data_IF_907483026827
#
_entry.id   IF_907483026827
#
_cell.length_a   1.000
_cell.length_b   1.000
_cell.length_c   1.000
_cell.angle_alpha   90.00
_cell.angle_beta   90.00
_cell.angle_gamma   90.00
#
_symmetry.space_group_name_H-M   'P 1'
#
loop_
_entity.id
_entity.type
_entity.pdbx_description
1 polymer ?
#
# COMPACT_ATOMS: atom_id res chain seq x y z
N UNK A 1 -7.67 5.45 -27.62
CA UNK A 1 -7.26 4.78 -26.42
C UNK A 1 -7.50 4.31 -25.57
N UNK A 2 -7.64 2.69 -24.93
CA UNK A 2 -8.31 2.29 -24.09
C UNK A 2 -8.50 3.20 -22.57
N UNK A 3 -9.67 3.36 -21.93
CA UNK A 3 -9.93 4.46 -21.35
C UNK A 3 -10.10 2.90 -19.80
N UNK A 4 -9.21 3.25 -18.86
CA UNK A 4 -9.39 2.16 -17.79
C UNK A 4 -9.30 2.87 -16.55
N UNK A 5 -9.82 2.53 -15.10
CA UNK A 5 -9.72 3.32 -13.70
C UNK A 5 -8.56 2.19 -13.45
N UNK A 6 -7.78 1.40 -13.70
CA UNK A 6 -6.45 0.82 -13.44
C UNK A 6 -5.29 2.01 -13.61
N UNK A 7 -4.41 1.85 -12.70
CA UNK A 7 -2.24 1.97 -12.91
C UNK A 7 -2.63 1.38 -14.42
N UNK A 8 -1.81 1.96 -14.86
CA UNK A 8 -1.93 1.50 -16.98
C UNK A 8 -1.08 0.53 -16.94
N UNK A 9 0.15 0.36 -15.89
CA UNK A 9 0.82 -0.89 -15.12
C UNK A 9 0.63 -2.09 -15.34
N UNK A 10 -0.30 -2.01 -14.22
CA UNK A 10 -1.37 -2.90 -13.83
C UNK A 10 -2.64 -3.30 -14.60
N UNK A 11 -2.93 -2.77 -15.55
CA UNK A 11 -3.63 -2.67 -16.64
C UNK A 11 -4.43 -4.26 -17.38
N UNK A 12 -5.07 -4.50 -18.06
CA UNK A 12 -5.61 -5.74 -18.45
C UNK A 12 -5.05 -5.39 -19.93
N UNK A 13 -5.13 -3.64 -20.19
CA UNK A 13 -4.38 -3.74 -21.46
C UNK A 13 -3.35 -2.95 -21.68
N UNK A 14 -2.69 -3.78 -20.83
CA UNK A 14 -1.10 -3.05 -20.73
C UNK A 14 -0.21 -3.23 -22.18
N UNK A 15 -0.52 -3.86 -22.85
CA UNK A 15 -0.15 -4.26 -24.20
C UNK A 15 -0.79 -3.08 -25.05
N UNK A 16 -1.38 -2.74 -25.57
CA UNK A 16 -2.22 -2.01 -26.18
C UNK A 16 -1.78 -0.80 -25.51
N UNK A 17 -1.91 -0.01 -24.30
CA UNK A 17 -1.54 1.13 -23.53
C UNK A 17 -0.13 1.62 -23.66
N UNK A 18 0.96 0.92 -23.40
CA UNK A 18 2.44 0.81 -23.66
C UNK A 18 2.99 1.51 -24.74
N UNK A 19 2.27 0.77 -26.33
CA UNK A 19 2.98 1.25 -27.47
C UNK A 19 2.91 2.66 -27.49
N UNK A 20 1.21 3.29 -27.02
CA UNK A 20 0.79 4.54 -27.27
C UNK A 20 1.72 5.83 -26.34
N UNK A 21 2.52 5.38 -25.58
CA UNK A 21 3.35 6.32 -24.50
C UNK A 21 4.53 6.31 -24.66
N UNK A 22 4.73 7.67 -24.48
CA UNK A 22 6.04 8.26 -25.05
C UNK A 22 7.08 8.59 -23.77
N UNK A 23 7.87 7.10 -24.00
CA UNK A 23 8.27 6.78 -22.78
C UNK A 23 9.80 6.40 -23.00
N UNK A 24 10.84 6.32 -22.26
CA UNK A 24 12.05 5.53 -22.61
C UNK A 24 12.13 4.69 -22.46
N UNK A 25 13.38 3.98 -23.63
CA UNK A 25 13.13 2.53 -23.06
C UNK A 25 13.74 1.66 -21.98
N UNK A 26 14.05 2.08 -21.43
CA UNK A 26 14.22 2.17 -19.88
C UNK A 26 13.01 2.28 -19.08
N UNK A 27 12.54 2.93 -19.22
CA UNK A 27 11.06 3.36 -18.60
C UNK A 27 9.81 2.36 -18.98
N UNK A 28 10.15 2.22 -20.56
CA UNK A 28 9.42 0.81 -21.22
C UNK A 28 9.65 -0.31 -20.64
N UNK A 29 10.85 -0.73 -20.12
CA UNK A 29 11.75 -2.27 -19.30
C UNK A 29 11.20 -2.05 -18.18
N UNK A 30 11.28 -0.99 -17.23
CA UNK A 30 10.52 -1.21 -15.72
C UNK A 30 8.46 -1.29 -15.94
N UNK A 31 8.38 -0.56 -16.52
CA UNK A 31 6.81 -1.18 -16.61
C UNK A 31 6.77 -2.17 -16.89
N UNK A 32 7.19 -2.85 -17.72
CA UNK A 32 7.09 -3.96 -18.65
C UNK A 32 7.77 -5.25 -17.25
N UNK A 33 8.70 -5.54 -17.27
CA UNK A 33 8.79 -6.30 -16.08
C UNK A 33 7.91 -5.73 -14.53
N UNK A 34 7.94 -4.60 -13.94
CA UNK A 34 6.63 -4.61 -13.29
C UNK A 34 5.42 -5.06 -13.63
N UNK A 35 5.16 -5.14 -14.83
CA UNK A 35 3.29 -5.42 -15.00
C UNK A 35 3.67 -7.10 -14.92
N UNK A 36 4.52 -7.50 -15.68
CA UNK A 36 4.91 -9.30 -15.27
C UNK A 36 5.00 -9.57 -14.32
N UNK A 37 6.33 -8.77 -13.02
CA UNK A 37 6.53 -9.35 -11.79
C UNK A 37 5.36 -9.18 -10.59
N UNK A 38 5.14 -7.82 -11.00
CA UNK A 38 4.31 -6.84 -9.54
C UNK A 38 5.72 -6.11 -9.02
N UNK A 39 6.74 -6.35 -9.42
CA UNK A 39 7.90 -5.78 -8.33
C UNK A 39 8.96 -5.12 -9.81
N UNK A 40 9.61 -4.42 -9.41
CA UNK A 40 10.76 -4.02 -9.57
C UNK A 40 11.85 -3.64 -8.66
N UNK A 41 13.19 -3.55 -9.33
CA UNK A 41 14.66 -3.33 -8.17
C UNK A 41 15.58 -2.05 -9.08
N UNK A 42 15.68 -1.14 -8.08
CA UNK A 42 16.53 -0.08 -8.70
C UNK A 42 17.92 -0.27 -8.04
N UNK A 43 18.69 -0.20 -8.58
CA UNK A 43 20.20 -0.81 -8.34
C UNK A 43 20.54 0.67 -8.07
N UNK A 44 21.42 0.89 -6.76
CA UNK A 44 22.00 1.55 -6.63
C UNK A 44 21.82 2.95 -6.63
N UNK A 45 20.11 3.40 -6.58
CA UNK A 45 19.39 4.28 -6.63
C UNK A 45 19.47 5.40 -5.57
N UNK A 46 19.32 5.15 -4.54
CA UNK A 46 19.51 6.36 -3.44
C UNK A 46 20.28 6.96 -3.22
N UNK A 47 21.09 7.93 -2.88
CA UNK A 47 21.76 8.60 -3.03
C UNK A 47 22.65 8.14 -1.61
N UNK A 48 24.22 7.55 -1.33
CA UNK A 48 24.90 7.25 -0.45
C UNK A 48 24.56 8.18 0.99
N UNK A 49 24.83 9.24 1.06
CA UNK A 49 24.45 10.17 2.25
C UNK A 49 23.20 9.93 2.89
N UNK A 50 22.01 9.91 2.06
CA UNK A 50 20.72 9.72 2.77
C UNK A 50 20.77 8.75 2.89
N UNK A 51 20.75 7.39 2.74
CA UNK A 51 20.91 5.93 3.34
C UNK A 51 21.71 6.03 4.29
N UNK A 52 22.96 6.79 4.35
CA UNK A 52 23.72 6.68 5.79
C UNK A 52 22.97 7.19 7.01
N UNK A 53 22.38 8.58 6.48
CA UNK A 53 21.59 9.57 7.56
C UNK A 53 20.55 8.93 8.22
N UNK A 54 19.57 8.27 7.08
CA UNK A 54 18.80 7.22 7.12
C UNK A 54 19.01 6.63 8.78
N UNK A 55 20.03 5.40 8.29
CA UNK A 55 20.61 4.44 9.39
C UNK A 55 20.88 4.84 10.20
N UNK A 56 21.71 6.07 10.09
CA UNK A 56 22.31 7.03 11.13
C UNK A 56 20.76 7.50 12.25
N UNK A 57 20.17 8.08 11.99
CA UNK A 57 18.85 8.59 12.65
C UNK A 57 18.36 6.71 13.35
N UNK A 58 18.27 5.89 12.34
CA UNK A 58 17.70 4.82 13.12
C UNK A 58 18.14 4.06 14.23
N UNK A 59 19.23 3.86 13.98
CA UNK A 59 20.24 3.68 15.31
C UNK A 59 20.05 4.67 16.51
N UNK A 60 20.35 5.84 16.06
CA UNK A 60 20.28 6.69 17.26
C UNK A 60 19.32 7.41 17.95
N UNK A 61 17.65 7.30 17.43
CA UNK A 61 16.59 7.95 17.58
C UNK A 61 15.78 6.65 17.53
N UNK A 62 15.63 6.04 16.31
CA UNK A 62 14.54 5.00 15.62
C UNK A 62 14.43 4.08 17.22
N UNK A 63 15.52 3.25 17.09
CA UNK A 63 15.73 1.58 17.90
C UNK A 63 16.35 2.40 19.50
N UNK A 64 17.02 3.38 19.53
CA UNK A 64 17.60 3.70 20.68
C UNK A 64 16.60 3.81 21.83
N UNK A 65 16.78 2.66 23.23
CA UNK A 65 16.06 2.67 24.14
C UNK A 65 15.86 3.83 25.23
N UNK A 66 17.03 4.89 25.15
CA UNK A 66 17.41 5.89 25.62
C UNK A 66 16.38 7.07 25.19
N UNK A 67 15.99 6.75 24.17
CA UNK A 67 14.82 7.83 23.32
C UNK A 67 14.18 7.26 22.87
N UNK A 68 13.35 7.39 23.67
CA UNK A 68 11.61 6.66 23.11
C UNK A 68 10.86 7.13 22.80
N UNK A 69 10.36 7.08 21.51
CA UNK A 69 9.31 7.69 20.60
C UNK A 69 8.31 6.94 20.49
N UNK A 70 6.78 8.24 20.11
CA UNK A 70 5.61 7.56 20.61
C UNK A 70 5.48 6.38 19.47
N UNK A 71 6.35 6.40 17.96
CA UNK A 71 6.11 5.90 16.73
C UNK A 71 6.67 4.26 16.74
N UNK A 72 6.85 3.58 18.22
CA UNK A 72 7.06 1.96 17.69
C UNK A 72 6.00 1.55 17.88
N UNK A 73 5.64 0.29 16.96
CA UNK A 73 5.15 -0.56 16.92
C UNK A 73 5.15 -1.73 17.63
N UNK A 74 6.31 -2.07 17.33
CA UNK A 74 6.46 -3.33 18.12
C UNK A 74 8.38 -2.87 18.28
N UNK A 75 9.05 -4.01 19.32
CA UNK A 75 10.21 -4.27 19.45
C UNK A 75 11.22 -3.99 18.08
N UNK A 76 10.96 -4.42 17.03
CA UNK A 76 11.36 -4.42 15.64
C UNK A 76 11.17 -3.36 14.69
N UNK A 77 9.79 -2.93 15.17
CA UNK A 77 9.45 -1.77 13.83
C UNK A 77 8.45 -0.58 14.63
N UNK A 78 9.55 0.40 13.87
CA UNK A 78 9.11 2.02 14.03
C UNK A 78 8.22 2.48 12.90
N UNK A 79 6.73 2.62 13.65
CA UNK A 79 6.14 3.45 12.06
C UNK A 79 5.92 5.16 11.99
N UNK A 80 5.70 5.63 10.98
CA UNK A 80 5.96 6.84 11.18
C UNK A 80 7.20 7.47 11.21
N UNK A 81 7.99 7.22 11.57
CA UNK A 81 9.88 7.72 11.62
C UNK A 81 9.82 8.71 10.90
N UNK A 82 9.32 9.08 9.59
CA UNK A 82 9.37 10.47 9.18
C UNK A 82 8.94 11.19 10.37
N UNK A 83 8.25 11.35 10.98
CA UNK A 83 7.75 12.58 12.01
C UNK A 83 8.78 12.92 12.96
N UNK A 84 10.06 12.14 12.92
CA UNK A 84 11.02 12.44 13.93
C UNK A 84 12.28 12.36 13.15
N UNK A 85 12.62 11.43 12.17
CA UNK A 85 13.93 11.75 11.53
C UNK A 85 13.57 12.71 10.16
N UNK A 86 14.52 13.79 9.77
CA UNK A 86 14.30 14.55 8.96
C UNK A 86 14.80 13.72 7.54
N UNK A 87 15.64 12.86 7.45
CA UNK A 87 16.37 12.05 6.38
C UNK A 87 15.15 11.42 5.78
N UNK A 88 14.76 10.35 7.26
CA UNK A 88 13.84 9.21 6.94
C UNK A 88 12.40 9.89 6.01
N UNK A 89 12.03 11.14 5.87
CA UNK A 89 11.21 12.14 5.32
C UNK A 89 11.82 12.12 4.05
N UNK A 90 13.20 12.68 3.76
CA UNK A 90 13.85 12.72 2.74
C UNK A 90 13.51 11.74 1.70
N UNK A 91 13.79 10.59 1.97
CA UNK A 91 14.00 9.32 1.54
C UNK A 91 12.80 8.92 1.09
N UNK A 92 11.78 9.66 1.65
CA UNK A 92 10.24 8.87 1.58
C UNK A 92 9.74 9.85 0.66
N UNK A 93 10.29 10.96 0.58
CA UNK A 93 9.67 11.90 -0.26
C UNK A 93 10.76 11.78 -1.82
N UNK A 94 11.85 11.05 -1.88
CA UNK A 94 12.87 11.76 -2.66
C UNK A 94 12.26 11.63 -4.17
N UNK A 95 12.92 12.67 -4.89
CA UNK A 95 11.55 13.32 -6.27
C UNK A 95 12.26 12.00 -6.99
N UNK A 96 13.25 11.13 -7.40
CA UNK A 96 13.46 10.62 -8.73
C UNK A 96 12.84 9.69 -8.69
N UNK A 97 11.82 8.91 -7.02
CA UNK A 97 11.61 7.64 -7.07
C UNK A 97 9.96 8.30 -7.12
N UNK A 98 9.68 9.54 -6.54
CA UNK A 98 7.98 9.69 -7.06
C UNK A 98 7.48 10.13 -8.43
N UNK A 99 8.71 10.38 -9.18
CA UNK A 99 8.98 10.03 -10.55
C UNK A 99 8.79 9.22 -11.34
N UNK A 100 9.39 8.26 -10.97
CA UNK A 100 9.16 6.92 -11.41
C UNK A 100 7.91 6.30 -11.28
N UNK A 101 7.30 6.13 -9.84
CA UNK A 101 5.85 6.06 -9.08
C UNK A 101 5.17 6.91 -10.26
N UNK A 102 5.32 7.76 -10.25
CA UNK A 102 3.86 8.51 -11.00
C UNK A 102 4.06 7.99 -12.72
N UNK A 103 5.19 7.71 -13.22
CA UNK A 103 4.99 7.09 -14.68
C UNK A 103 4.87 6.13 -14.99
N UNK A 104 4.99 4.73 -13.51
CA UNK A 104 3.99 3.89 -13.29
C UNK A 104 2.67 3.77 -13.40
N UNK A 105 2.16 4.20 -12.90
CA UNK A 105 0.91 4.78 -11.85
C UNK A 105 -0.20 5.74 -12.88
N UNK A 106 0.13 6.37 -13.56
CA UNK A 106 0.16 7.56 -14.25
C UNK A 106 -0.83 8.35 -14.05
N UNK A 107 -0.70 8.59 -11.98
CA UNK A 107 -1.18 9.88 -11.04
C UNK A 107 -0.12 10.21 -10.74
N UNK A 108 -0.15 11.48 -9.53
CA UNK A 108 1.04 11.97 -9.23
C UNK A 108 0.90 10.84 -7.32
N UNK A 109 2.04 10.02 -7.21
CA UNK A 109 1.95 9.68 -6.42
C UNK A 109 2.67 10.32 -4.93
N UNK A 110 1.81 9.84 -3.92
CA UNK A 110 2.63 10.68 -2.57
C UNK A 110 2.66 9.26 -1.30
N UNK A 111 3.76 9.64 -0.34
CA UNK A 111 4.35 8.82 0.65
C UNK A 111 3.26 9.51 1.70
N UNK A 112 2.59 8.68 2.61
CA UNK A 112 1.93 8.44 3.33
C UNK A 112 2.45 7.75 5.04
N UNK A 113 3.11 6.80 4.22
CA UNK A 113 3.55 5.65 5.79
C UNK A 113 4.70 5.32 5.81
N UNK A 114 5.87 5.74 6.47
CA UNK A 114 7.03 4.91 6.62
C UNK A 114 7.04 4.20 7.94
N UNK A 115 7.61 2.54 7.38
CA UNK A 115 8.06 2.00 8.09
C UNK A 115 9.46 1.62 8.60
N UNK A 116 10.19 1.50 9.79
CA UNK A 116 11.74 1.37 9.81
C UNK A 116 11.82 0.11 10.64
N UNK A 117 12.46 -0.68 10.31
CA UNK A 117 13.18 -2.09 10.81
C UNK A 117 15.12 -1.94 11.27
N UNK A 118 14.80 -2.53 12.21
CA UNK A 118 16.57 -3.32 12.48
C UNK A 118 16.85 -4.77 12.85
N UNK A 119 15.67 -5.18 12.03
CA UNK A 119 15.57 -6.49 11.93
C UNK A 119 14.71 -7.26 10.66
N UNK A 120 15.28 -8.59 10.23
CA UNK A 120 14.65 -9.17 9.72
C UNK A 120 12.82 -9.51 10.00
N UNK A 121 11.74 -8.86 8.99
CA UNK A 121 10.25 -9.37 10.12
C UNK A 121 9.77 -10.96 10.48
N UNK A 122 10.48 -11.12 9.15
CA UNK A 122 9.92 -12.85 9.49
C UNK A 122 8.29 -13.24 9.17
N UNK A 123 7.71 -11.96 8.55
CA UNK A 123 6.89 -11.81 8.32
C UNK A 123 6.03 -13.08 7.32
N UNK A 124 4.73 -13.57 7.60
CA UNK A 124 4.04 -14.84 7.04
C UNK A 124 3.83 -13.64 5.32
N UNK A 125 3.65 -14.50 4.14
CA UNK A 125 3.05 -14.16 2.68
C UNK A 125 2.09 -13.25 2.90
N UNK A 126 1.40 -12.01 2.44
CA UNK A 126 0.69 -10.99 2.97
C UNK A 126 0.80 -10.04 1.25
N UNK A 127 -0.43 -9.23 1.10
CA UNK A 127 -0.68 -8.86 0.34
C UNK A 127 -1.38 -7.27 1.07
N UNK A 128 -0.37 -5.97 1.00
CA UNK A 128 -0.83 -4.79 1.24
C UNK A 128 -1.81 -4.07 0.85
N UNK A 129 -2.56 -4.37 0.13
CA UNK A 129 -4.00 -4.33 -0.20
C UNK A 129 -4.84 -4.22 1.18
N UNK A 130 -4.59 -5.63 2.10
CA UNK A 130 -5.63 -5.63 3.50
C UNK A 130 -5.74 -4.56 3.97
N UNK A 131 -4.23 -4.12 4.40
CA UNK A 131 -4.03 -3.00 4.79
C UNK A 131 -4.58 -1.80 4.42
N UNK A 132 -4.17 -1.15 3.04
CA UNK A 132 -4.24 -0.11 2.69
C UNK A 132 -4.53 -0.42 0.68
N UNK A 133 -6.38 0.14 0.40
CA UNK A 133 -6.76 0.00 -1.09
C UNK A 133 -7.60 1.18 -0.98
N UNK A 134 -7.49 1.35 -2.19
CA UNK A 134 -8.12 2.65 -2.85
C UNK A 134 -9.07 2.70 -4.09
N UNK A 135 -10.40 3.52 -3.76
CA UNK A 135 -10.97 3.27 -5.48
C UNK A 135 -10.80 4.66 -5.83
N UNK A 136 -10.23 4.52 -7.08
CA UNK A 136 -10.53 3.17 -8.19
C UNK A 136 -9.38 2.32 -7.33
N UNK A 137 -9.19 0.88 -7.23
CA UNK A 137 -8.52 -0.40 -6.64
C UNK A 137 -6.82 0.32 -7.62
N UNK A 138 -5.93 -0.94 -6.84
CA UNK A 138 -4.91 -0.74 -6.81
C UNK A 138 -3.68 0.36 -7.03
N UNK A 139 -4.37 1.33 -7.15
CA UNK A 139 -3.66 2.86 -6.51
C UNK A 139 -3.08 2.83 -5.24
N UNK A 140 -1.78 1.72 -5.13
CA UNK A 140 -1.35 1.99 -3.89
C UNK A 140 0.01 1.49 -4.26
N UNK A 141 1.01 1.71 -4.00
CA UNK A 141 2.69 0.50 -3.32
C UNK A 141 3.32 0.63 -2.86
N UNK A 142 3.98 -0.36 -2.35
CA UNK A 142 5.44 -0.32 -1.41
C UNK A 142 6.33 0.40 -2.31
N UNK A 143 7.55 0.66 -1.27
CA UNK A 143 8.86 0.85 -1.85
C UNK A 143 9.48 0.63 -0.72
N UNK A 144 10.81 -0.64 -0.80
CA UNK A 144 11.60 -0.85 0.47
C UNK A 144 12.64 -0.52 -0.13
N UNK A 145 14.12 -0.07 0.94
CA UNK A 145 15.00 0.63 0.56
C UNK A 145 16.16 -0.38 1.64
N UNK A 146 17.29 -1.01 1.14
CA UNK A 146 17.97 -1.16 1.96
C UNK A 146 19.23 -0.21 2.30
N UNK A 147 18.72 0.10 4.31
CA UNK A 147 19.74 1.23 4.84
C UNK A 147 21.45 -0.26 4.62
N UNK A 148 21.39 -1.24 4.88
CA UNK A 148 22.50 -2.28 4.35
C UNK A 148 22.53 -3.48 3.72
N UNK A 149 23.57 -4.19 3.43
CA UNK A 149 23.71 -5.30 2.72
C UNK A 149 23.02 -6.27 3.43
N UNK A 150 21.88 -6.76 2.21
CA UNK A 150 20.77 -7.92 2.68
C UNK A 150 21.52 -9.43 2.23
N UNK A 151 21.76 -10.25 3.07
CA UNK A 151 22.30 -11.49 2.98
C UNK A 151 21.18 -13.01 3.41
N UNK A 152 21.32 -13.97 2.87
CA UNK A 152 20.35 -14.68 3.19
C UNK A 152 20.64 -14.63 5.04
N UNK A 153 21.70 -14.13 5.83
CA UNK A 153 21.94 -14.38 7.51
C UNK A 153 20.97 -13.61 8.25
N UNK A 154 20.67 -12.45 7.18
CA UNK A 154 19.85 -11.35 8.16
C UNK A 154 18.34 -10.85 7.87
N UNK A 155 17.80 -12.00 7.25
CA UNK A 155 16.18 -12.10 7.11
C UNK A 155 15.83 -10.99 5.86
N UNK A 156 15.89 -11.61 4.73
CA UNK A 156 16.02 -10.75 3.47
C UNK A 156 14.62 -10.88 3.29
N UNK A 157 14.10 -9.90 2.23
CA UNK A 157 12.19 -10.09 1.87
C UNK A 157 12.10 -11.12 1.02
N UNK A 158 11.32 -11.93 0.71
CA UNK A 158 10.59 -12.73 -0.39
C UNK A 158 9.65 -12.17 -1.21
N UNK A 159 9.48 -12.33 -2.05
CA UNK A 159 8.12 -12.21 -3.07
C UNK A 159 7.60 -13.10 -4.12
N UNK A 160 6.33 -13.15 -4.38
CA UNK A 160 5.86 -14.01 -5.46
C UNK A 160 5.98 -13.64 -6.53
N UNK A 161 6.50 -13.44 -7.73
CA UNK A 161 6.71 -12.75 -8.92
C UNK A 161 4.93 -13.14 -9.64
N UNK A 162 4.61 -12.39 -10.02
CA UNK A 162 3.36 -12.01 -10.97
C UNK A 162 1.87 -12.12 -10.08
N UNK A 163 2.01 -12.77 -8.39
CA UNK A 163 1.13 -13.14 -7.66
C UNK A 163 -0.05 -11.94 -7.77
N UNK A 164 0.62 -10.43 -8.18
CA UNK A 164 -0.17 -9.29 -7.81
C UNK A 164 -1.48 -9.28 -8.75
N UNK A 165 -2.01 -10.14 -9.71
CA UNK A 165 -2.66 -10.62 -10.79
C UNK A 165 -3.48 -11.25 -10.31
N UNK A 166 -3.03 -12.02 -9.23
CA UNK A 166 -4.57 -12.76 -8.44
C UNK A 166 -5.72 -11.58 -7.64
N UNK A 167 -6.59 -11.96 -7.58
CA UNK A 167 -7.81 -11.14 -6.85
C UNK A 167 -7.68 -10.78 -5.86
N UNK A 168 -7.63 -9.27 -5.15
CA UNK A 168 -7.79 -8.77 -3.92
C UNK A 168 -8.44 -9.67 -2.67
N UNK A 169 -7.94 -10.38 -2.00
CA UNK A 169 -8.77 -11.04 -1.00
C UNK A 169 -8.87 -10.20 0.08
N UNK A 170 -10.14 -10.35 0.53
CA UNK A 170 -10.20 -9.80 2.30
C UNK A 170 -10.99 -10.96 2.77
N UNK A 171 -11.37 -10.54 4.16
CA UNK A 171 -12.20 -11.04 5.15
C UNK A 171 -13.69 -11.98 4.62
N UNK A 172 -14.28 -10.72 3.51
CA UNK A 172 -15.55 -11.32 2.88
C UNK A 172 -15.29 -12.62 2.05
N UNK A 173 -13.76 -13.49 1.71
CA UNK A 173 -13.75 -14.62 1.10
C UNK A 173 -13.38 -15.15 2.00
N UNK A 174 -12.81 -14.85 3.24
CA UNK A 174 -12.41 -16.20 4.53
C UNK A 174 -13.08 -16.35 5.05
N UNK A 175 -13.80 -15.33 5.85
CA UNK A 175 -14.75 -15.77 6.73
C UNK A 175 -16.46 -16.02 6.70
N UNK A 176 -16.96 -16.65 7.27
CA UNK A 176 -18.83 -17.19 7.02
C UNK A 176 -19.93 -15.83 7.49
N UNK A 177 -18.86 -15.59 8.59
CA UNK A 177 -19.64 -14.10 8.87
C UNK A 177 -20.08 -13.00 8.27
N UNK A 178 -20.97 -11.97 7.93
CA UNK A 178 -20.80 -10.80 7.79
C UNK A 178 -20.40 -9.93 8.71
N UNK A 179 -20.19 -10.03 9.43
CA UNK A 179 -19.88 -9.09 10.97
C UNK A 179 -18.24 -7.94 10.55
N UNK A 180 -17.92 -6.91 10.44
CA UNK A 180 -16.67 -6.59 10.50
C UNK A 180 -15.30 -7.27 11.63
N UNK A 181 -14.77 -7.41 10.82
CA UNK A 181 -13.30 -8.40 11.18
C UNK A 181 -12.16 -7.17 11.83
N UNK A 182 -11.06 -7.89 12.32
CA UNK A 182 -9.98 -7.01 13.23
C UNK A 182 -8.99 -7.49 13.11
N UNK A 183 -8.30 -7.19 13.57
CA UNK A 183 -6.99 -7.39 13.87
C UNK A 183 -6.19 -8.58 14.40
N UNK A 184 -7.68 -9.34 15.20
CA UNK A 184 -7.47 -10.82 16.13
C UNK A 184 -8.02 -11.67 14.76
N UNK A 185 -8.67 -11.69 13.64
CA UNK A 185 -8.90 -12.00 13.11
C UNK A 185 -7.34 -12.85 11.47
N UNK A 186 -6.56 -11.69 11.86
CA UNK A 186 -5.49 -11.29 10.83
C UNK A 186 -4.91 -12.73 10.51
N UNK A 187 -4.87 -13.72 11.60
CA UNK A 187 -4.09 -15.01 11.46
C UNK A 187 -4.74 -15.39 10.17
N UNK A 188 -5.75 -15.60 10.07
CA UNK A 188 -6.87 -16.27 9.35
C UNK A 188 -6.69 -15.88 7.69
N UNK A 189 -6.16 -14.61 7.26
CA UNK A 189 -5.97 -14.16 6.45
C UNK A 189 -4.15 -14.26 6.02
N UNK A 190 -3.39 -14.69 6.94
CA UNK A 190 -2.18 -15.55 6.49
C UNK A 190 -1.97 -17.09 6.29
N UNK A 191 -2.66 -17.67 7.03
CA UNK A 191 -3.39 -18.94 6.63
C UNK A 191 -3.81 -19.39 5.36
N UNK A 192 -4.90 -17.90 5.21
CA UNK A 192 -5.38 -18.38 3.75
C UNK A 192 -4.55 -17.94 2.57
N UNK A 193 -4.09 -17.06 2.94
CA UNK A 193 -2.44 -16.73 2.17
C UNK A 193 -1.29 -17.67 1.33
N UNK A 194 -1.15 -18.56 2.76
CA UNK A 194 -0.29 -19.61 2.22
C UNK A 194 -1.01 -20.70 1.35
N UNK A 195 -2.29 -21.05 1.60
CA UNK A 195 -3.72 -22.04 0.73
C UNK A 195 -3.48 -21.57 -0.99
N UNK A 196 -3.28 -20.00 -0.57
CA UNK A 196 -3.44 -19.71 -1.94
C UNK A 196 -2.03 -19.62 -2.74
N UNK A 197 -1.34 -19.26 -2.22
CA UNK A 197 0.47 -19.85 -2.73
C UNK A 197 0.36 -20.94 -3.39
N UNK A 198 -0.20 -22.23 -2.22
CA UNK A 198 0.08 -23.53 -2.81
C UNK A 198 -0.54 -23.72 -3.95
N UNK A 199 -2.34 -23.34 -3.91
CA UNK A 199 -2.76 -23.72 -5.45
C UNK A 199 -2.27 -23.37 -6.54
N UNK A 200 -1.73 -22.03 -6.59
CA UNK A 200 -1.45 -21.39 -7.83
C UNK A 200 0.29 -22.07 -7.88
N UNK A 201 0.68 -22.78 -7.09
CA UNK A 201 1.95 -23.17 -7.18
C UNK A 201 3.31 -21.86 -7.46
N UNK A 202 2.99 -20.85 -6.56
CA UNK A 202 3.47 -19.50 -6.98
C UNK A 202 5.21 -19.55 -6.43
N UNK A 203 6.17 -19.59 -7.45
CA UNK A 203 7.49 -19.43 -6.97
C UNK A 203 7.63 -18.69 -6.34
N UNK A 204 8.50 -18.98 -5.06
CA UNK A 204 9.40 -18.07 -4.09
C UNK A 204 10.39 -17.08 -4.35
N UNK A 205 10.69 -16.36 -4.48
CA UNK A 205 11.96 -15.39 -4.67
C UNK A 205 12.14 -14.65 -3.63
N UNK A 206 13.60 -15.37 -3.05
CA UNK A 206 14.47 -14.42 -2.06
C UNK A 206 14.71 -12.92 -2.86
N UNK A 207 15.03 -12.05 -1.92
CA UNK A 207 15.21 -10.36 -2.37
C UNK A 207 16.68 -10.56 -1.50
N UNK A 208 17.73 -10.33 -2.18
CA UNK A 208 19.06 -9.58 -1.44
C UNK A 208 19.41 -8.50 -2.21
N UNK A 209 20.04 -7.49 -1.77
CA UNK A 209 20.11 -5.90 -1.92
C UNK A 209 21.33 -5.61 -1.21
N UNK A 210 21.84 -4.24 -2.36
CA UNK A 210 23.30 -3.76 -1.67
C UNK A 210 22.27 -2.59 -0.87
N UNK A 211 23.15 -2.12 -0.13
CA UNK A 211 22.81 -0.86 0.53
C UNK A 211 22.44 0.02 -0.63
N UNK A 212 21.59 0.81 -0.53
CA UNK A 212 21.05 1.87 -1.52
C UNK A 212 19.93 1.51 -2.30
N UNK A 213 19.41 0.07 -2.83
CA UNK A 213 18.69 -0.77 -3.27
C UNK A 213 17.31 -0.42 -3.11
N UNK A 214 16.79 -0.20 -4.05
CA UNK A 214 15.31 0.30 -3.60
C UNK A 214 14.40 -0.91 -4.61
N UNK A 215 13.53 -1.77 -3.47
CA UNK A 215 12.47 -2.32 -4.37
C UNK A 215 11.16 -1.61 -4.23
N UNK A 216 10.18 -1.64 -4.94
CA UNK A 216 8.73 -1.14 -5.44
C UNK A 216 7.92 -1.86 -5.97
N UNK A 217 6.76 -2.37 -4.93
CA UNK A 217 6.05 -3.52 -5.11
C UNK A 217 4.89 -3.00 -5.10
N UNK A 218 3.96 -3.52 -6.08
CA UNK A 218 2.62 -3.82 -6.44
C UNK A 218 2.00 -4.20 -4.77
N UNK A 219 0.65 -3.04 -4.54
CA UNK A 219 0.37 -3.65 -3.32
C UNK A 219 -0.29 -4.93 -3.12
N UNK A 220 -0.65 -5.19 -4.44
CA UNK A 220 -1.26 -6.94 -4.62
C UNK A 220 0.09 -8.30 -4.54
N UNK A 221 0.89 -8.08 -4.77
CA UNK A 221 2.18 -8.81 -4.76
C UNK A 221 2.04 -9.42 -3.38
N UNK A 222 2.06 -10.83 -3.59
CA UNK A 222 2.58 -12.00 -2.15
C UNK A 222 3.81 -11.73 -1.33
N UNK A 223 3.87 -10.98 -0.46
CA UNK A 223 5.55 -11.14 -0.32
C UNK A 223 5.80 -11.03 1.41
N UNK A 224 6.69 -11.17 1.84
CA UNK A 224 6.83 -11.52 3.21
C UNK A 224 8.74 -11.09 3.96
N UNK A 225 8.68 -11.86 4.92
CA UNK A 225 10.60 -11.50 5.18
C UNK A 225 10.63 -12.81 5.78
N UNK A 226 11.95 -13.89 5.15
CA UNK A 226 12.46 -14.57 5.15
C UNK A 226 12.66 -14.80 7.22
N UNK A 227 13.70 -15.74 7.22
CA UNK A 227 13.85 -16.08 8.99
C UNK A 227 15.29 -15.24 8.97
N UNK A 228 15.54 -15.04 10.05
CA UNK A 228 16.95 -14.37 10.53
C UNK A 228 17.97 -15.59 10.82
N UNK A 229 18.82 -16.04 9.84
CA UNK A 229 19.66 -17.13 10.26
C UNK A 229 20.64 -17.14 11.05
N UNK A 230 21.30 -15.72 10.79
CA UNK A 230 22.30 -15.27 12.07
C UNK A 230 21.96 -14.31 13.33
N UNK A 231 22.39 -15.34 14.24
CA UNK A 231 21.97 -14.01 15.54
C UNK A 231 22.38 -13.16 15.83
N UNK A 232 21.90 -12.36 16.15
CA UNK A 232 22.38 -10.66 16.24
C UNK A 232 22.51 -10.04 14.99
N UNK A 233 22.19 -10.57 13.58
CA UNK A 233 22.94 -9.89 12.77
C UNK A 233 21.41 -8.94 12.66
N UNK A 234 22.05 -7.74 12.27
CA UNK A 234 20.95 -6.55 12.06
C UNK A 234 20.05 -6.37 10.23
N UNK A 235 19.01 -6.06 10.38
CA UNK A 235 18.63 -5.82 8.82
C UNK A 235 17.95 -4.46 8.50
N UNK A 236 18.60 -3.50 8.44
CA UNK A 236 18.32 -1.65 8.68
C UNK A 236 17.89 -1.67 7.02
N UNK A 237 16.55 -1.25 7.17
CA UNK A 237 15.56 -0.86 6.10
C UNK A 237 14.68 0.24 6.52
N UNK A 238 14.26 0.49 5.12
CA UNK A 238 12.63 1.19 5.47
C UNK A 238 11.79 0.94 4.47
N UNK A 239 10.59 0.91 4.90
CA UNK A 239 9.56 1.22 3.83
C UNK A 239 9.04 1.82 4.30
N UNK A 240 8.55 2.26 2.51
CA UNK A 240 7.67 3.61 2.39
C UNK A 240 6.23 3.17 1.46
N UNK A 241 5.29 3.49 2.52
CA UNK A 241 3.76 3.32 1.46
C UNK A 241 3.71 4.33 0.61
N UNK A 242 2.95 4.14 -0.37
CA UNK A 242 2.46 5.75 -1.62
C UNK A 242 1.01 5.16 -2.13
N UNK A 243 0.11 6.55 -1.92
CA UNK A 243 -1.02 6.52 -2.63
C UNK A 243 -0.97 7.41 -3.62
N UNK A 244 -1.73 7.26 -4.52
CA UNK A 244 -1.87 8.32 -5.68
C UNK A 244 -3.14 8.82 -5.65
N UNK A 245 -2.73 10.37 -6.64
CA UNK A 245 -4.34 11.04 -6.39
C UNK A 245 -5.26 10.70 -7.23
N UNK A 246 -6.50 11.15 -7.11
CA UNK A 246 -7.64 11.36 -7.27
C UNK A 246 -8.28 9.67 -7.10
N UNK A 247 -7.72 9.20 -5.35
CA UNK A 247 -9.15 7.99 -4.99
C UNK A 247 -9.25 8.64 -3.99
N UNK A 248 -10.40 7.94 -3.18
CA UNK A 248 -10.91 7.58 -1.86
C UNK A 248 -9.60 6.39 -1.66
N UNK A 249 -9.10 6.40 0.07
CA UNK A 249 -8.58 5.41 0.45
C UNK A 249 -9.14 5.05 1.99
N UNK A 250 -9.42 3.30 1.94
CA UNK A 250 -9.61 2.61 3.01
C UNK A 250 -8.37 1.26 3.82
N UNK A 251 -8.72 0.96 4.36
CA UNK A 251 -8.55 0.01 5.05
C UNK A 251 -9.38 -1.25 4.81
N UNK A 252 -9.03 -2.44 3.72
CA UNK A 252 -10.10 -3.35 4.06
C UNK A 252 -9.94 -3.97 5.04
N UNK A 253 -9.09 -5.10 5.60
CA UNK A 253 -9.01 -5.11 7.34
C UNK A 253 -10.37 -5.08 7.77
N UNK A 254 -10.64 -3.83 8.10
CA UNK A 254 -11.48 -3.19 9.19
C UNK A 254 -12.67 -2.55 8.54
N UNK A 255 -12.35 -2.97 7.25
CA UNK A 255 -13.96 -2.44 6.60
C UNK A 255 -14.78 -3.46 6.57
N UNK A 256 -16.39 -3.48 6.36
CA UNK A 256 -17.15 -4.40 6.09
C UNK A 256 -17.39 -5.03 4.79
N UNK A 257 -16.31 -5.26 3.81
CA UNK A 257 -16.57 -6.14 2.66
C UNK A 257 -17.92 -6.69 2.33
N UNK A 258 -18.29 -6.98 3.04
CA UNK A 258 -19.76 -7.98 2.98
C UNK A 258 -20.98 -7.04 2.35
N UNK A 259 -20.77 -5.57 3.21
CA UNK A 259 -21.97 -4.27 3.00
C UNK A 259 -21.21 -3.36 2.72
N UNK A 260 -19.85 -3.71 1.93
CA UNK A 260 -19.13 -2.25 1.34
C UNK A 260 -19.25 -0.94 2.13
N UNK A 261 -19.28 -1.31 3.97
CA UNK A 261 -18.96 -0.15 4.68
C UNK A 261 -17.42 -0.30 5.00
N UNK A 262 -16.94 0.67 4.45
CA UNK A 262 -15.60 1.21 4.28
C UNK A 262 -15.00 1.99 5.58
N UNK A 263 -13.57 1.45 5.88
CA UNK A 263 -12.81 2.42 7.25
C UNK A 263 -12.33 3.02 6.14
N UNK A 264 -12.69 4.12 5.83
CA UNK A 264 -12.06 5.27 5.11
C UNK A 264 -10.98 6.30 6.11
N UNK A 265 -9.84 6.17 5.14
CA UNK A 265 -8.67 7.04 5.73
C UNK A 265 -8.61 8.47 5.24
N UNK A 266 -9.44 9.12 6.41
CA UNK A 266 -9.70 10.60 5.97
C UNK A 266 -9.18 11.00 6.23
N UNK A 267 -8.22 11.05 7.09
CA UNK A 267 -6.65 11.92 7.81
C UNK A 267 -5.10 11.81 7.30
N UNK A 268 -5.44 10.81 6.29
CA UNK A 268 -4.01 10.85 5.43
C UNK A 268 -3.26 12.40 5.23
N UNK A 269 -2.28 12.61 5.59
CA UNK A 269 -0.99 13.30 5.71
C UNK A 269 -0.17 12.96 4.36
N UNK A 270 0.09 13.82 3.70
CA UNK A 270 1.16 13.87 2.26
C UNK A 270 1.98 14.31 2.96
N UNK A 271 3.32 13.16 2.99
CA UNK A 271 4.81 13.54 3.93
C UNK A 271 5.49 14.53 3.07
N UNK A 272 5.34 14.82 1.92
CA UNK A 272 6.28 15.78 0.99
C UNK A 272 5.82 16.92 0.97
N UNK A 273 4.59 17.48 1.64
CA UNK A 273 3.43 18.80 1.56
C UNK A 273 3.51 19.07 3.23
N UNK A 274 3.37 18.15 3.76
CA UNK A 274 2.62 18.01 5.67
C UNK A 274 1.21 18.34 5.81
N UNK A 275 0.44 18.45 4.39
CA UNK A 275 -0.41 18.52 4.11
C UNK A 275 -1.57 17.53 4.49
N UNK A 276 -2.88 17.73 4.61
CA UNK A 276 -4.08 16.75 4.34
C UNK A 276 -4.50 16.21 3.23
N UNK A 277 -4.52 14.99 3.15
CA UNK A 277 -4.90 14.43 1.86
C UNK A 277 -6.75 14.80 1.87
N UNK A 278 -7.03 15.62 0.07
CA UNK A 278 -8.54 15.48 0.00
C UNK A 278 -8.79 14.41 -0.57
N UNK A 279 -9.33 13.68 -0.59
CA UNK A 279 -9.89 12.59 -1.51
C UNK A 279 -10.88 12.29 -2.13
N UNK A 280 -10.89 11.92 -3.22
CA UNK A 280 -12.08 12.25 -4.75
C UNK A 280 -11.68 10.96 -5.81
N UNK A 281 -12.97 10.40 -6.14
CA UNK A 281 -12.86 9.24 -6.96
C UNK A 281 -12.41 10.26 -8.63
N UNK A 282 -11.54 10.62 -9.24
CA UNK A 282 -11.17 10.62 -10.62
C UNK A 282 -11.41 11.89 -10.67
N UNK A 283 -11.48 12.92 -9.24
CA UNK A 283 -11.50 14.05 -9.31
C UNK A 283 -12.91 14.59 -8.87
N UNK A 284 -13.89 13.85 -8.59
CA UNK A 284 -15.36 13.55 -8.14
C UNK A 284 -15.23 13.42 -6.86
N UNK A 285 -15.90 14.25 -5.85
CA UNK A 285 -16.02 14.32 -4.51
C UNK A 285 -17.60 13.43 -4.50
N UNK A 286 -17.24 12.03 -4.05
CA UNK A 286 -18.47 11.24 -3.65
C UNK A 286 -18.97 11.66 -2.16
N UNK A 287 -20.75 11.64 -2.28
CA UNK A 287 -21.68 12.26 -0.78
C UNK A 287 -21.14 9.84 0.18
N UNK A 288 -21.06 10.28 1.56
CA UNK A 288 -20.93 8.55 1.76
C UNK A 288 -22.06 9.33 3.19
N UNK A 289 -22.19 8.12 3.79
CA UNK A 289 -23.00 8.12 4.78
C UNK A 289 -22.39 7.36 6.01
N UNK A 290 -21.68 7.51 7.00
CA UNK A 290 -21.58 6.90 8.40
C UNK A 290 -22.24 6.31 8.97
N UNK A 291 -21.95 4.97 8.63
CA UNK A 291 -23.32 3.96 9.32
C UNK A 291 -22.53 3.62 11.20
N UNK A 292 -20.67 3.48 11.43
CA UNK A 292 -20.70 3.73 12.65
C UNK A 292 -19.26 4.29 13.08
N UNK A 293 -18.77 4.08 13.99
CA UNK A 293 -17.51 4.88 14.29
C UNK A 293 -16.60 5.27 13.36
N UNK A 294 -16.23 4.28 12.59
CA UNK A 294 -14.50 4.00 11.72
C UNK A 294 -15.12 3.53 10.08
N UNK A 295 -16.55 3.55 9.76
CA UNK A 295 -16.94 3.07 8.42
C UNK A 295 -18.31 3.68 8.21
N UNK A 296 -17.77 4.01 7.10
CA UNK A 296 -18.93 4.56 5.63
C UNK A 296 -18.98 3.90 4.38
N UNK A 297 -20.38 4.08 4.16
CA UNK A 297 -20.93 4.02 3.16
C UNK A 297 -21.06 4.83 1.60
N UNK A 298 -20.55 4.59 0.75
CA UNK A 298 -20.49 5.68 -0.36
C UNK A 298 -22.08 5.55 -0.71
N UNK A 299 -22.50 6.91 -1.09
CA UNK A 299 -23.92 7.31 -1.25
C UNK A 299 -23.95 8.32 -2.33
N UNK A 300 -24.09 8.12 -3.74
CA UNK A 300 -23.82 8.95 -4.88
C UNK A 300 -25.16 8.82 -5.41
N UNK A 301 -25.77 9.31 -5.08
CA UNK A 301 -27.40 8.94 -5.74
C UNK A 301 -27.54 9.44 -7.57
N UNK A 302 -26.57 10.07 -7.91
CA UNK A 302 -26.59 10.95 -9.55
C UNK A 302 -27.25 11.90 -9.25
N UNK A 303 -27.10 13.40 -9.72
CA UNK A 303 -28.29 13.78 -10.12
C UNK A 303 -29.57 13.44 -9.74
N UNK A 304 -30.47 13.08 -8.79
CA UNK A 304 -31.97 12.57 -8.60
C UNK A 304 -32.26 14.01 -8.10
N UNK A 305 -32.91 14.95 -8.80
CA UNK A 305 -32.95 16.22 -7.91
C UNK A 305 -34.01 15.97 -6.73
N UNK A 306 -33.65 16.24 -5.35
CA UNK A 306 -34.45 16.69 -4.65
C UNK A 306 -35.87 15.53 -4.08
N UNK A 307 -36.01 14.71 -4.51
CA UNK A 307 -37.32 14.15 -5.05
C UNK A 307 -37.86 12.77 -4.22
N UNK A 308 -36.71 12.21 -3.66
CA UNK A 308 -37.29 11.23 -2.51
C UNK A 308 -37.86 12.21 -1.55
N UNK A 309 -37.76 13.28 -1.06
CA UNK A 309 -39.09 13.97 0.01
C UNK A 309 -40.26 13.73 -0.33
N UNK A 310 -40.67 13.98 -1.85
CA UNK A 310 -41.89 13.58 -2.21
C UNK A 310 -42.73 12.81 -1.94
N UNK A 311 -41.82 12.13 -2.09
CA UNK A 311 -42.38 10.01 -1.93
C UNK A 311 -42.86 9.61 -0.60
N UNK A 312 -41.91 10.30 0.30
CA UNK A 312 -41.85 10.35 2.05
C UNK A 312 -43.61 10.99 2.32
N UNK A 313 -43.66 12.12 1.24
CA UNK A 313 -44.82 12.84 2.21
C UNK A 313 -46.01 12.58 0.99
N UNK A 314 -46.07 12.22 -0.21
CA UNK A 314 -47.24 11.71 -0.59
C UNK A 314 -47.71 10.47 0.13
N UNK A 315 -46.97 9.34 0.82
CA UNK A 315 -47.96 8.21 1.80
C UNK A 315 -48.20 8.55 2.75
N UNK A 316 -47.57 9.75 3.33
CA UNK A 316 -48.09 10.47 4.69
C UNK A 316 -49.21 11.84 4.67
N UNK A 317 -49.81 11.72 4.14
CA UNK A 317 -51.66 12.83 3.01
C UNK A 317 -52.43 11.84 2.65
N UNK A 318 -52.13 10.39 2.17
CA UNK A 318 -53.05 9.64 1.96
C UNK A 318 -54.10 9.09 3.17
N UNK A 319 -54.68 10.21 3.80
CA UNK A 319 -55.41 10.11 4.36
C UNK A 319 -56.96 10.00 3.96
N UNK A 320 -57.21 8.51 4.23
CA UNK A 320 -58.60 8.02 3.45
C UNK A 320 -60.17 9.26 3.17
N UNK A 321 -60.67 9.06 2.33
CA UNK A 321 -61.82 9.38 1.87
C UNK A 321 -62.90 8.58 2.23
#
# INVERSE_FOLDING_TARGET
>A
MIQSNFPWVESPFFDQIIKGKNISEEQKKLATDYNRDGFVVLSNFLPSELVDRVRKDAEEIGFNKDYPIKTYRDEQRVQDFWKVSQASKELAAYKPLLDILTMLYGRESFPFQTLNFSVGSQQRAHSDTIHFSSLPAKFMCGVWVALEDITDENGPLFYHPGSQRLPEYNFSQIKESAKSTSYEDYKDYEDFMEEIVKVNNLEKKVFHAKKGDALIWSSNILHGGMPVLKEGSSRWSQVTHYFFKDCYYYTPMLSNMVTDELNLRNNLVNIVTGEKVKPSYNGEKLSYLKTNKTQYIFNNPGNQPQGTLSLLLRNLFRKTK
#
